data_IF_910761593587
#
_entry.id   IF_910761593587
#
_cell.length_a   1.000
_cell.length_b   1.000
_cell.length_c   1.000
_cell.angle_alpha   90.00
_cell.angle_beta   90.00
_cell.angle_gamma   90.00
#
_symmetry.space_group_name_H-M   'P 1'
#
loop_
_entity.id
_entity.type
_entity.pdbx_description
1 polymer ?
#
# COMPACT_ATOMS: atom_id res chain seq x y z
N UNK A 1 16.57 -18.40 -4.87
CA UNK A 1 15.00 -17.86 -5.52
C UNK A 1 15.97 -17.31 -6.80
N UNK A 2 15.05 -17.48 -8.49
CA UNK A 2 15.87 -17.57 -9.33
C UNK A 2 15.53 -16.15 -10.14
N UNK A 3 16.87 -15.85 -10.20
CA UNK A 3 16.82 -14.09 -10.61
C UNK A 3 16.05 -13.53 -11.85
N UNK A 4 15.51 -14.68 -12.86
CA UNK A 4 14.49 -14.17 -13.57
C UNK A 4 13.07 -13.72 -13.09
N UNK A 5 12.64 -14.66 -12.05
CA UNK A 5 11.16 -14.33 -11.53
C UNK A 5 11.50 -13.25 -10.74
N UNK A 6 12.88 -12.54 -10.36
CA UNK A 6 12.91 -11.37 -9.49
C UNK A 6 12.90 -10.30 -10.25
N UNK A 7 13.64 -10.10 -11.35
CA UNK A 7 13.75 -9.54 -12.64
C UNK A 7 12.65 -8.80 -13.16
N UNK A 8 11.85 -9.81 -13.21
CA UNK A 8 9.81 -10.04 -14.21
C UNK A 8 9.40 -9.22 -12.86
N UNK A 9 9.16 -9.83 -11.41
CA UNK A 9 8.78 -8.55 -10.45
C UNK A 9 8.66 -7.43 -10.39
N UNK A 10 10.26 -7.27 -10.25
CA UNK A 10 10.76 -5.82 -10.48
C UNK A 10 10.45 -5.05 -11.03
N UNK A 11 10.20 -5.22 -13.23
CA UNK A 11 9.76 -4.71 -14.11
C UNK A 11 8.45 -4.01 -13.65
N UNK A 12 7.50 -5.22 -13.32
CA UNK A 12 6.15 -5.00 -12.77
C UNK A 12 5.74 -4.34 -12.07
N UNK A 13 6.51 -3.71 -10.63
CA UNK A 13 6.62 -2.86 -9.49
C UNK A 13 7.36 -1.58 -10.26
N UNK A 14 7.74 -1.39 -11.03
CA UNK A 14 8.08 -0.56 -11.50
C UNK A 14 7.33 0.18 -12.66
N UNK A 15 6.34 -0.60 -13.44
CA UNK A 15 5.00 -0.01 -13.83
C UNK A 15 4.11 0.04 -13.47
N UNK A 16 3.88 -0.89 -12.55
CA UNK A 16 2.84 -0.02 -11.51
C UNK A 16 2.64 1.00 -10.94
N UNK A 17 4.24 1.70 -10.32
CA UNK A 17 4.87 2.81 -9.71
C UNK A 17 4.42 3.85 -10.71
N UNK A 18 4.98 3.56 -11.90
CA UNK A 18 4.76 4.81 -12.85
C UNK A 18 3.38 5.56 -13.35
N UNK A 19 2.71 4.10 -13.48
CA UNK A 19 1.51 4.21 -13.46
C UNK A 19 0.64 4.99 -12.36
N UNK A 20 1.10 4.65 -10.66
CA UNK A 20 0.37 4.96 -9.54
C UNK A 20 0.74 6.51 -9.80
N UNK A 21 2.38 6.95 -10.01
CA UNK A 21 2.81 8.78 -10.10
C UNK A 21 1.46 9.18 -11.13
N UNK A 22 1.77 8.67 -12.07
CA UNK A 22 0.91 9.54 -13.34
C UNK A 22 -0.47 10.05 -13.03
N UNK A 23 -1.18 8.73 -12.16
CA UNK A 23 -3.17 8.65 -11.73
C UNK A 23 -2.83 9.82 -10.73
N UNK A 24 -1.69 9.39 -9.26
CA UNK A 24 -2.14 10.74 -8.81
C UNK A 24 -1.24 12.50 -9.05
N UNK A 25 -0.51 12.15 -10.43
CA UNK A 25 -0.53 13.56 -10.87
C UNK A 25 -1.52 14.05 -11.47
N UNK A 26 -2.19 13.34 -12.18
CA UNK A 26 -3.43 13.81 -12.69
C UNK A 26 -4.84 14.04 -11.87
N UNK A 27 -5.31 13.29 -11.00
CA UNK A 27 -5.69 13.63 -9.75
C UNK A 27 -5.36 15.07 -9.43
N UNK A 28 -4.16 15.33 -8.49
CA UNK A 28 -3.72 16.54 -8.23
C UNK A 28 -3.76 17.88 -9.32
N UNK A 29 -4.12 17.81 -10.70
CA UNK A 29 -4.49 18.81 -11.88
C UNK A 29 -5.51 19.11 -11.39
N UNK A 30 -6.93 17.80 -11.28
CA UNK A 30 -7.99 17.85 -11.48
C UNK A 30 -8.51 18.54 -9.82
N UNK A 31 -7.75 18.37 -9.22
CA UNK A 31 -8.11 19.19 -7.80
C UNK A 31 -7.76 20.25 -7.78
N UNK A 32 -6.25 20.70 -7.97
CA UNK A 32 -6.01 22.21 -8.09
C UNK A 32 -7.35 22.85 -9.04
N UNK A 33 -7.47 22.27 -10.41
CA UNK A 33 -8.84 23.03 -11.61
C UNK A 33 -9.77 23.32 -11.10
N UNK A 34 -10.40 22.28 -10.15
CA UNK A 34 -11.33 22.35 -9.32
C UNK A 34 -11.80 23.16 -7.83
N UNK A 35 -10.47 23.86 -7.40
CA UNK A 35 -10.54 24.75 -6.14
C UNK A 35 -11.68 26.09 -5.96
N UNK A 36 -11.80 26.47 -7.51
CA UNK A 36 -12.02 27.92 -7.99
C UNK A 36 -13.91 27.43 -8.16
N UNK A 37 -14.43 25.92 -8.59
CA UNK A 37 -15.64 25.68 -8.71
C UNK A 37 -16.38 25.04 -7.46
N UNK A 38 -15.28 24.42 -7.09
CA UNK A 38 -15.63 23.51 -5.67
C UNK A 38 -16.13 24.41 -4.68
N UNK A 39 -17.09 23.79 -3.47
CA UNK A 39 -17.61 24.10 -2.16
C UNK A 39 -16.67 23.45 -1.28
N UNK A 40 -16.65 24.14 -0.10
CA UNK A 40 -15.68 23.71 1.27
C UNK A 40 -15.42 22.36 1.10
N UNK A 41 -16.60 21.53 1.46
CA UNK A 41 -16.96 20.09 1.66
C UNK A 41 -16.76 19.37 0.08
N UNK A 42 -16.92 19.76 -0.88
CA UNK A 42 -16.27 18.95 -1.98
C UNK A 42 -14.51 19.03 -2.41
N UNK A 43 -14.22 20.04 -2.22
CA UNK A 43 -12.80 20.36 -1.38
C UNK A 43 -12.06 19.21 -0.72
N UNK A 44 -12.63 19.16 0.54
CA UNK A 44 -12.39 18.17 0.93
C UNK A 44 -12.26 16.90 1.00
N UNK A 45 -13.38 16.24 -0.09
CA UNK A 45 -13.82 15.11 -0.78
C UNK A 45 -12.58 15.08 -1.81
N UNK A 46 -12.10 15.84 -2.04
CA UNK A 46 -11.07 15.58 -3.19
C UNK A 46 -9.88 15.64 -2.96
N UNK A 47 -9.57 16.12 -1.65
CA UNK A 47 -8.11 15.89 -1.02
C UNK A 47 -8.04 14.69 -0.21
N UNK A 48 -9.43 14.09 0.25
CA UNK A 48 -9.52 12.72 0.84
C UNK A 48 -8.99 11.68 -0.80
N UNK A 49 -9.71 11.45 -1.47
CA UNK A 49 -9.85 10.58 -2.92
C UNK A 49 -7.84 11.21 -3.31
N UNK A 50 -7.77 11.86 -3.52
CA UNK A 50 -6.41 12.22 -3.57
C UNK A 50 -5.05 11.74 -2.82
N UNK A 51 -5.36 11.64 -1.47
CA UNK A 51 -4.20 11.04 -0.35
C UNK A 51 -4.88 9.32 -0.72
N UNK A 52 -6.14 8.94 -1.30
CA UNK A 52 -6.30 7.57 -1.67
C UNK A 52 -5.70 6.82 -2.85
N UNK A 53 -5.42 7.76 -3.59
CA UNK A 53 -4.62 7.70 -4.95
C UNK A 53 -2.89 7.52 -4.87
N UNK A 54 -2.37 8.45 -3.86
CA UNK A 54 -1.30 8.19 -3.39
C UNK A 54 -0.81 7.37 -2.41
N UNK A 55 -1.69 6.89 -1.33
CA UNK A 55 -1.45 5.71 -0.56
C UNK A 55 -0.90 4.21 -0.98
N UNK A 56 -1.70 3.61 -2.29
CA UNK A 56 -1.11 2.71 -3.03
C UNK A 56 -0.16 2.74 -3.69
N UNK A 57 0.60 3.85 -4.36
CA UNK A 57 1.56 4.30 -5.12
C UNK A 57 3.07 4.21 -4.28
N UNK A 58 2.88 4.72 -2.66
CA UNK A 58 4.09 4.36 -1.86
C UNK A 58 4.13 2.99 -1.29
N UNK A 59 2.58 2.15 -1.62
CA UNK A 59 2.95 1.22 -0.90
C UNK A 59 3.99 -0.14 -2.00
N UNK A 60 3.77 0.50 -3.76
CA UNK A 60 3.94 -0.21 -5.18
C UNK A 60 5.47 0.25 -4.38
N UNK A 61 6.23 1.55 -4.11
CA UNK A 61 7.28 1.94 -3.93
C UNK A 61 8.08 0.96 -3.04
N UNK A 62 7.77 1.00 -1.70
CA UNK A 62 8.02 0.26 -0.51
C UNK A 62 8.13 -1.31 -1.08
N UNK A 63 7.14 -1.95 -1.94
CA UNK A 63 7.98 -3.39 -2.39
C UNK A 63 8.94 -3.41 -3.40
N UNK A 64 8.97 -2.26 -4.34
CA UNK A 64 10.12 -1.88 -5.25
C UNK A 64 11.16 -2.19 -4.26
N UNK A 65 11.48 -1.58 -3.31
CA UNK A 65 12.73 -1.20 -2.24
C UNK A 65 12.71 -2.73 -1.53
N UNK A 66 11.87 -3.63 -1.35
CA UNK A 66 12.10 -4.74 -0.64
C UNK A 66 12.72 -5.55 -2.20
N UNK A 67 12.05 -5.58 -3.10
CA UNK A 67 12.53 -6.28 -4.20
C UNK A 67 14.01 -6.27 -4.80
N UNK A 68 14.31 -4.67 -4.39
CA UNK A 68 15.39 -4.63 -5.10
C UNK A 68 16.79 -4.81 -3.83
N UNK A 69 16.97 -5.06 -2.51
CA UNK A 69 16.98 -5.57 -1.20
C UNK A 69 17.49 -7.25 -1.88
N UNK A 70 16.31 -7.63 -2.04
CA UNK A 70 16.52 -9.22 -2.43
C UNK A 70 17.27 -9.59 -3.23
N UNK A 71 17.53 -8.74 -4.11
CA UNK A 71 18.06 -8.90 -5.72
C UNK A 71 19.30 -8.63 -5.21
N UNK A 72 20.08 -7.71 -4.75
CA UNK A 72 20.91 -7.28 -3.93
C UNK A 72 22.05 -8.80 -2.96
N UNK A 73 20.64 -9.58 -2.59
CA UNK A 73 21.28 -10.46 -1.86
C UNK A 73 21.05 -10.36 -0.19
N UNK A 74 20.60 -8.89 0.39
CA UNK A 74 20.48 -9.12 1.30
C UNK A 74 18.89 -8.76 1.69
N UNK A 75 18.42 -10.56 1.74
CA UNK A 75 17.24 -10.48 2.06
C UNK A 75 16.51 -10.14 3.37
N UNK A 76 17.61 -10.96 4.48
CA UNK A 76 17.03 -10.45 5.55
C UNK A 76 17.57 -9.31 6.72
N UNK A 77 17.07 -8.05 6.03
CA UNK A 77 17.74 -6.93 6.77
C UNK A 77 16.60 -6.28 7.65
N UNK A 78 17.02 -4.95 8.26
CA UNK A 78 16.25 -4.15 8.98
C UNK A 78 15.56 -3.62 8.26
N UNK A 79 15.90 -2.90 7.13
CA UNK A 79 15.28 -1.61 6.34
C UNK A 79 13.78 -2.40 5.87
N UNK A 80 13.79 -3.65 5.42
CA UNK A 80 13.06 -4.54 4.97
C UNK A 80 11.47 -4.91 5.79
N UNK A 81 12.29 -5.10 7.38
CA UNK A 81 11.30 -5.42 8.44
C UNK A 81 10.57 -3.95 8.30
N UNK A 82 10.96 -2.79 7.99
CA UNK A 82 10.60 -1.33 8.40
C UNK A 82 9.73 -1.30 6.97
N UNK A 83 9.94 -1.67 5.92
CA UNK A 83 9.32 -1.26 4.62
C UNK A 83 8.02 -2.16 4.74
N UNK A 84 7.78 -3.49 5.45
CA UNK A 84 6.54 -4.06 5.24
C UNK A 84 6.29 -3.66 6.72
N UNK A 85 6.35 -3.35 7.54
CA UNK A 85 5.51 -2.73 8.92
C UNK A 85 4.82 -1.52 8.34
N UNK A 86 5.66 -0.73 6.99
CA UNK A 86 4.93 0.80 6.99
C UNK A 86 4.22 0.26 5.93
N UNK A 87 4.57 -0.66 4.90
CA UNK A 87 3.04 -0.99 4.17
C UNK A 87 1.56 -2.01 4.97
N UNK A 88 2.01 -2.76 6.00
CA UNK A 88 1.47 -3.09 6.98
C UNK A 88 -0.02 -2.00 7.37
N UNK A 89 0.49 -0.69 8.17
CA UNK A 89 -0.01 0.24 8.44
C UNK A 89 -0.34 1.20 7.61
N UNK A 90 0.40 1.39 6.32
CA UNK A 90 -0.69 2.27 5.50
C UNK A 90 -1.94 1.49 4.94
N UNK A 91 -1.91 -0.11 4.35
CA UNK A 91 -2.93 -0.67 4.28
C UNK A 91 -3.64 -1.03 4.83
N UNK A 92 -3.59 -0.90 6.64
CA UNK A 92 -4.90 -1.18 7.42
C UNK A 92 -5.65 0.55 6.97
N UNK A 93 -4.56 1.78 7.56
CA UNK A 93 -4.94 3.00 7.54
C UNK A 93 -6.29 2.84 6.35
N UNK A 94 -5.34 2.69 5.32
CA UNK A 94 -6.02 2.73 3.49
C UNK A 94 -8.16 2.09 3.48
N UNK A 95 -7.47 0.87 4.05
CA UNK A 95 -8.84 0.48 4.19
C UNK A 95 -10.06 0.37 5.13
N UNK A 96 -9.83 1.54 6.13
CA UNK A 96 -10.97 2.14 7.10
C UNK A 96 -11.18 2.76 6.14
N UNK A 97 -10.36 4.33 5.85
CA UNK A 97 -10.61 5.49 4.60
C UNK A 97 -11.68 5.13 3.57
N UNK A 98 -10.59 4.30 2.64
CA UNK A 98 -11.72 3.49 2.05
C UNK A 98 -13.09 2.90 1.88
N UNK A 99 -13.17 2.37 2.92
CA UNK A 99 -14.38 1.94 3.45
C UNK A 99 -15.38 2.79 3.61
N UNK A 100 -14.75 3.42 4.68
CA UNK A 100 -16.06 5.07 5.12
C UNK A 100 -16.70 5.91 3.81
N UNK A 101 -15.46 5.93 2.85
CA UNK A 101 -15.66 6.95 1.91
C UNK A 101 -16.49 5.94 0.75
N UNK A 102 -16.06 4.93 1.04
CA UNK A 102 -16.98 4.22 -0.18
C UNK A 102 -18.37 3.58 -0.39
N UNK A 103 -18.33 3.61 1.34
CA UNK A 103 -19.66 3.30 2.36
C UNK A 103 -20.77 3.48 1.42
N UNK A 104 -21.24 4.74 1.17
CA UNK A 104 -22.66 5.35 0.84
C UNK A 104 -22.93 4.46 -0.84
N UNK A 105 -21.83 4.11 -1.67
CA UNK A 105 -21.82 3.31 -3.01
C UNK A 105 -22.12 1.74 -2.91
N UNK A 106 -23.06 1.81 -3.35
CA UNK A 106 -23.40 -0.01 -3.72
C UNK A 106 -22.62 -0.40 -4.73
N UNK A 107 -22.54 -1.61 -3.65
CA UNK A 107 -21.68 -2.33 -5.15
C UNK A 107 -21.76 -3.72 -5.54
N UNK A 108 -21.59 -4.58 -6.00
CA UNK A 108 -21.75 -6.14 -6.35
C UNK A 108 -21.10 -6.95 -5.88
N UNK A 109 -20.53 -6.61 -4.95
CA UNK A 109 -19.22 -7.33 -4.07
C UNK A 109 -19.00 -6.69 -2.65
N UNK A 110 -19.85 -6.90 -1.78
CA UNK A 110 -20.07 -6.33 -0.74
C UNK A 110 -20.23 -7.62 0.16
N UNK A 111 -19.13 -7.07 1.48
CA UNK A 111 -19.57 -7.95 2.94
C UNK A 111 -20.76 -7.85 3.36
N UNK A 112 -21.44 -6.83 3.89
CA UNK A 112 -22.01 -6.04 4.45
C UNK A 112 -22.78 -5.03 3.73
N UNK A 113 -24.09 -5.24 3.45
CA UNK A 113 -25.08 -4.23 2.99
C UNK A 113 -26.09 -3.67 4.33
N UNK A 114 -26.66 -2.64 3.96
CA UNK A 114 -27.85 -1.87 5.22
C UNK A 114 -28.78 -1.10 4.09
N UNK A 115 -29.10 -0.30 4.39
CA UNK A 115 -30.13 0.43 3.74
C UNK A 115 -29.27 1.89 3.47
N UNK A 116 -28.55 2.13 4.34
CA UNK A 116 -27.24 3.47 3.99
C UNK A 116 -26.20 3.01 3.08
N UNK A 117 -25.79 2.04 2.78
CA UNK A 117 -24.53 1.32 2.35
C UNK A 117 -24.22 0.06 2.17
N UNK A 118 -22.63 -0.06 1.95
CA UNK A 118 -22.26 -1.64 1.79
C UNK A 118 -20.78 -1.38 1.73
N UNK A 119 -20.04 -2.17 2.78
CA UNK A 119 -18.87 -2.53 3.00
C UNK A 119 -18.17 -3.56 1.94
N UNK A 120 -17.68 -2.85 1.10
CA UNK A 120 -16.46 -3.55 0.41
C UNK A 120 -15.85 -4.67 0.57
N UNK A 121 -15.84 -5.96 -0.44
CA UNK A 121 -14.90 -7.04 0.09
C UNK A 121 -13.20 -5.98 -0.27
N UNK A 122 -12.98 -5.24 -1.14
CA UNK A 122 -11.82 -4.65 -1.49
C UNK A 122 -11.51 -3.74 -0.15
N UNK A 123 -11.94 -3.46 0.74
CA UNK A 123 -11.66 -2.78 2.07
C UNK A 123 -11.39 -3.58 2.79
N UNK A 124 -11.72 -4.73 2.72
CA UNK A 124 -11.36 -5.86 3.89
C UNK A 124 -10.26 -6.77 3.17
N UNK A 125 -9.90 -6.60 2.11
CA UNK A 125 -8.91 -7.48 1.46
C UNK A 125 -7.63 -6.51 1.73
N UNK A 126 -7.82 -5.16 1.69
CA UNK A 126 -6.52 -4.05 2.06
C UNK A 126 -6.28 -4.08 3.75
N UNK A 127 -7.61 -4.66 4.30
CA UNK A 127 -7.33 -4.83 6.17
C UNK A 127 -5.92 -6.25 5.88
N UNK A 128 -6.71 -7.38 5.27
CA UNK A 128 -5.92 -8.47 5.61
C UNK A 128 -4.35 -8.65 5.21
N UNK A 129 -4.65 -7.93 3.86
CA UNK A 129 -2.63 -7.57 3.19
C UNK A 129 -1.93 -6.52 4.49
N UNK A 130 -2.92 -5.42 5.00
CA UNK A 130 -2.09 -4.79 5.99
C UNK A 130 -1.86 -5.80 7.63
N UNK A 131 -2.30 -6.60 7.56
CA UNK A 131 -2.40 -7.33 8.57
C UNK A 131 -0.99 -8.76 8.35
N UNK A 132 -1.15 -8.96 7.10
CA UNK A 132 0.12 -9.99 6.70
C UNK A 132 1.62 -9.25 6.60
N UNK A 133 1.19 -8.02 5.72
CA UNK A 133 2.65 -7.24 5.28
C UNK A 133 3.02 -6.85 6.95
N UNK A 134 2.32 -6.63 8.10
CA UNK A 134 2.89 -6.49 9.32
C UNK A 134 3.68 -7.48 10.56
N UNK A 135 2.57 -8.89 10.06
CA UNK A 135 3.27 -10.23 11.08
C UNK A 135 4.31 -10.14 9.47
N UNK A 136 4.56 -10.34 8.47
CA UNK A 136 5.84 -10.52 8.00
C UNK A 136 7.22 -9.27 8.48
N UNK A 137 6.45 -8.11 8.99
CA UNK A 137 7.40 -7.42 9.42
C UNK A 137 8.41 -7.63 10.62
N UNK A 138 7.69 -8.30 11.66
CA UNK A 138 7.91 -9.14 12.69
C UNK A 138 8.72 -10.01 12.66
N UNK A 139 8.53 -10.91 11.32
CA UNK A 139 9.10 -11.87 11.08
C UNK A 139 10.82 -11.76 10.78
N UNK A 140 10.78 -10.66 9.14
CA UNK A 140 12.11 -10.85 8.92
C UNK A 140 12.82 -9.69 10.37
N UNK A 141 12.09 -9.22 11.26
CA UNK A 141 13.24 -8.40 12.05
C UNK A 141 13.39 -9.76 13.35
N UNK A 142 13.05 -10.53 13.11
CA UNK A 142 13.23 -11.67 14.19
C UNK A 142 14.53 -12.54 13.56
N UNK A 143 14.44 -12.76 12.10
CA UNK A 143 15.26 -12.84 11.32
C UNK A 143 16.31 -12.42 11.11
N UNK A 144 16.25 -11.11 11.63
CA UNK A 144 17.59 -10.50 11.38
C UNK A 144 18.30 -10.20 12.63
N UNK A 145 17.46 -10.57 13.99
CA UNK A 145 18.39 -11.15 15.15
C UNK A 145 18.60 -12.00 15.46
N UNK A 146 18.62 -13.16 14.47
CA UNK A 146 18.61 -14.39 14.74
C UNK A 146 19.98 -14.56 14.24
N UNK A 147 20.38 -13.97 12.52
CA UNK A 147 21.20 -13.86 12.07
C UNK A 147 22.38 -13.21 12.95
N UNK A 148 22.04 -12.01 13.27
CA UNK A 148 23.15 -11.39 13.82
C UNK A 148 23.95 -11.64 15.01
N UNK A 149 22.79 -12.76 15.93
CA UNK A 149 23.77 -13.54 17.05
C UNK A 149 24.08 -14.70 16.56
N UNK A 150 23.91 -15.49 15.74
CA UNK A 150 25.19 -16.48 14.82
C UNK A 150 26.00 -16.08 14.06
N UNK A 151 26.27 -14.62 13.48
CA UNK A 151 27.39 -13.70 12.82
C UNK A 151 28.60 -13.83 14.29
N UNK A 152 27.98 -13.66 15.61
CA UNK A 152 28.68 -13.32 17.08
C UNK A 152 29.39 -14.34 17.14
N UNK A 153 28.77 -15.50 17.01
CA UNK A 153 29.25 -16.83 17.77
C UNK A 153 30.04 -17.62 16.52
N UNK A 154 30.10 -17.53 15.65
CA UNK A 154 31.41 -17.61 14.61
C UNK A 154 32.93 -17.26 14.45
#
# INVERSE_FOLDING_TARGET
MNKKSLNALAIILHLFFILGCFISFLMFITTISGFNTLNIIECLIALVYLILTVVPTIIVYKLKLIVKNIKDGDCFNIKNSHYFRHIGLLSMIFSIFYGIITYPAQSNFQIMATKYGSVKMSSFAFLIFGLLSYVLSEIFKLAFSTKEENDLTI
#
